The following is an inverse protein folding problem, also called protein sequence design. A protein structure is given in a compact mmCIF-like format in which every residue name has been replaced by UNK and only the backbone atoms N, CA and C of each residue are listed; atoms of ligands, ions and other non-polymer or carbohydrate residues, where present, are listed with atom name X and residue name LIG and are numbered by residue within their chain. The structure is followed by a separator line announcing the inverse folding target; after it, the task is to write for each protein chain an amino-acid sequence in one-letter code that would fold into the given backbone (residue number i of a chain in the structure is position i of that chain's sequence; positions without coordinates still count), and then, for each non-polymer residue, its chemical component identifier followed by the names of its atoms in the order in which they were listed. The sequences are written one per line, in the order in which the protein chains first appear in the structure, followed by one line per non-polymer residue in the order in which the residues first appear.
data_IF_236575800452
#
_entry.id   IF_236575800452
#
_cell.length_a   1.000
_cell.length_b   1.000
_cell.length_c   1.000
_cell.angle_alpha   90.00
_cell.angle_beta   90.00
_cell.angle_gamma   90.00
#
_symmetry.space_group_name_H-M   'P 1'
#
loop_
_entity.id
_entity.type
_entity.pdbx_description
1 polymer ?
#
# COMPACT_ATOMS: atom_id res chain seq x y z
N UNK A 1 19.95 -10.07 20.98
CA UNK A 1 20.26 -10.53 19.72
C UNK A 1 19.52 -9.68 18.84
N UNK A 2 20.70 -8.66 18.14
CA UNK A 2 20.14 -7.70 17.15
C UNK A 2 19.45 -8.93 16.17
N UNK A 3 18.03 -7.99 15.44
CA UNK A 3 16.74 -9.00 14.84
C UNK A 3 17.65 -8.02 13.20
N UNK A 4 18.25 -9.25 12.82
CA UNK A 4 18.85 -9.66 11.28
C UNK A 4 17.61 -9.24 10.10
N UNK A 5 17.37 -7.94 9.73
CA UNK A 5 16.34 -7.22 9.24
C UNK A 5 17.11 -8.27 7.33
N UNK A 6 16.27 -9.31 6.95
CA UNK A 6 16.56 -9.78 5.55
C UNK A 6 15.47 -9.18 4.38
N UNK A 7 14.32 -8.96 4.95
CA UNK A 7 13.11 -8.08 3.88
C UNK A 7 12.39 -7.01 4.41
N UNK A 8 11.85 -6.41 3.45
CA UNK A 8 11.07 -5.67 3.90
C UNK A 8 9.68 -5.88 5.13
N UNK A 9 9.59 -7.51 4.89
CA UNK A 9 8.73 -7.91 5.80
C UNK A 9 9.09 -8.06 7.33
N UNK A 10 10.13 -8.13 7.68
CA UNK A 10 11.05 -7.56 8.91
C UNK A 10 10.74 -6.73 9.53
N UNK A 11 10.28 -5.24 8.81
CA UNK A 11 9.90 -4.49 8.93
C UNK A 11 9.28 -3.80 10.43
N UNK A 12 9.14 -3.32 11.08
CA UNK A 12 8.09 -3.20 12.07
C UNK A 12 7.06 -2.47 11.47
N UNK A 13 7.59 -0.87 10.76
CA UNK A 13 6.73 -0.23 9.94
C UNK A 13 5.70 -0.74 9.22
N UNK A 14 6.15 -2.02 8.50
CA UNK A 14 5.64 -2.80 7.15
C UNK A 14 4.52 -3.61 8.08
N UNK A 15 4.99 -4.11 8.67
CA UNK A 15 4.04 -5.22 9.85
C UNK A 15 2.42 -4.35 10.24
N UNK A 16 2.75 -3.00 11.03
CA UNK A 16 1.80 -1.85 11.62
C UNK A 16 1.29 -1.21 9.98
N UNK A 17 1.64 -1.44 8.58
CA UNK A 17 1.08 -0.90 7.49
C UNK A 17 -0.14 -2.27 7.65
N UNK A 18 0.62 -3.50 7.32
CA UNK A 18 -0.62 -4.96 6.97
C UNK A 18 -1.50 -4.60 8.25
N UNK A 19 -1.69 -4.44 9.54
CA UNK A 19 -2.77 -4.31 10.13
C UNK A 19 -3.53 -3.10 9.94
N UNK A 20 -2.96 -1.95 9.85
CA UNK A 20 -4.06 -1.00 9.26
C UNK A 20 -4.85 -1.67 7.68
N UNK A 21 -4.22 -2.24 6.95
CA UNK A 21 -4.82 -2.99 5.67
C UNK A 21 -6.32 -3.45 6.41
N UNK A 22 -5.79 -4.99 7.20
CA UNK A 22 -6.79 -5.38 8.16
C UNK A 22 -7.69 -4.88 8.63
N UNK A 23 -7.67 -3.74 9.01
CA UNK A 23 -8.79 -2.76 9.65
C UNK A 23 -9.28 -2.51 9.00
N UNK A 24 -8.73 -1.62 7.61
CA UNK A 24 -9.42 -0.98 6.85
C UNK A 24 -10.39 -2.22 6.61
N UNK A 25 -9.84 -2.91 5.86
CA UNK A 25 -11.10 -4.07 5.70
C UNK A 25 -12.09 -4.74 6.22
N UNK A 26 -11.80 -4.43 7.64
CA UNK A 26 -13.13 -4.63 8.67
C UNK A 26 -13.75 -3.70 8.67
N UNK A 27 -13.55 -2.71 8.58
CA UNK A 27 -14.64 -1.41 9.09
C UNK A 27 -15.06 -1.09 7.60
N UNK A 28 -14.63 -1.35 6.53
CA UNK A 28 -15.10 -1.15 5.01
C UNK A 28 -16.01 -2.29 5.08
N UNK A 29 -16.58 -2.97 5.49
CA UNK A 29 -17.50 -4.49 5.68
C UNK A 29 -18.78 -3.95 6.23
N UNK A 30 -18.67 -2.80 6.85
CA UNK A 30 -20.17 -2.48 7.89
C UNK A 30 -20.59 -1.48 6.61
N UNK A 31 -19.71 -0.77 5.86
CA UNK A 31 -20.17 0.13 4.45
C UNK A 31 -21.77 -0.33 4.06
N UNK A 32 -22.61 0.84 3.90
CA UNK A 32 -23.27 0.15 3.03
C UNK A 32 -23.37 -0.02 1.63
N UNK A 33 -23.89 -0.59 1.05
CA UNK A 33 -23.51 -1.33 -0.80
C UNK A 33 -23.26 -0.06 -1.70
N UNK A 34 -23.86 0.70 -1.52
CA UNK A 34 -23.93 2.10 -2.33
C UNK A 34 -22.44 2.90 -2.49
N UNK A 35 -22.18 2.17 -1.17
CA UNK A 35 -20.17 2.81 -0.78
C UNK A 35 -19.00 1.60 -1.32
N UNK A 36 -19.57 0.93 -2.16
CA UNK A 36 -18.90 -0.40 -2.24
C UNK A 36 -17.64 0.31 -3.52
N UNK A 37 -17.93 0.84 -4.79
CA UNK A 37 -17.11 1.58 -5.31
C UNK A 37 -16.83 2.78 -4.99
N UNK A 38 -17.49 3.37 -4.53
CA UNK A 38 -17.12 5.54 -4.06
C UNK A 38 -16.29 4.86 -3.18
N UNK A 39 -16.83 5.04 -1.14
CA UNK A 39 -15.44 5.40 -0.42
C UNK A 39 -14.92 3.91 0.19
N UNK A 40 -15.61 2.30 -0.18
CA UNK A 40 -14.71 1.64 0.03
C UNK A 40 -13.80 1.35 -0.45
N UNK A 41 -13.95 1.22 -1.63
CA UNK A 41 -12.58 0.72 -2.84
C UNK A 41 -11.71 1.87 -2.65
N UNK A 42 -11.44 3.31 -2.46
CA UNK A 42 -11.28 4.31 -2.43
C UNK A 42 -9.91 4.29 -1.09
N UNK A 43 -10.99 3.82 0.06
CA UNK A 43 -10.08 3.52 1.47
C UNK A 43 -9.26 2.30 1.42
N UNK A 44 -9.52 1.34 0.90
CA UNK A 44 -8.61 0.25 0.79
C UNK A 44 -7.63 0.52 -0.24
N UNK A 45 -7.82 0.94 -1.59
CA UNK A 45 -6.74 1.23 -2.35
C UNK A 45 -5.94 1.86 -1.20
N UNK A 46 -6.54 3.11 -0.78
CA UNK A 46 -5.15 3.99 -0.36
C UNK A 46 -4.70 3.38 1.32
N UNK A 47 -5.11 2.59 2.02
CA UNK A 47 -4.67 1.69 2.83
C UNK A 47 -3.54 0.46 2.25
N UNK A 48 -3.74 0.13 1.00
CA UNK A 48 -3.02 -1.02 0.35
C UNK A 48 -1.55 -0.36 -0.31
N UNK A 49 -1.76 0.91 -0.57
CA UNK A 49 -0.36 1.78 -0.98
C UNK A 49 0.32 1.62 0.04
N UNK A 50 0.01 2.11 0.98
CA UNK A 50 0.77 2.14 2.52
C UNK A 50 2.23 1.09 2.49
N UNK A 51 1.69 -0.32 2.96
CA UNK A 51 3.10 -1.56 2.40
C UNK A 51 3.65 -2.00 0.94
N UNK A 52 3.04 -1.25 0.24
CA UNK A 52 3.49 -1.60 -0.87
C UNK A 52 4.36 -0.19 -1.46
N UNK A 53 4.30 0.95 -0.93
CA UNK A 53 5.59 2.23 -0.96
C UNK A 53 6.57 1.67 0.49
N UNK A 54 6.11 1.37 1.41
CA UNK A 54 7.08 0.72 2.05
C UNK A 54 8.19 -0.33 1.60
N UNK A 55 7.37 -1.27 0.80
CA UNK A 55 8.57 -2.49 0.01
C UNK A 55 9.18 -1.82 -1.04
N UNK A 56 8.77 -1.13 -1.91
CA UNK A 56 9.12 -0.39 -2.76
C UNK A 56 10.54 0.41 -2.54
N UNK A 57 10.65 1.37 -1.48
CA UNK A 57 11.53 1.88 -0.35
C UNK A 57 12.53 1.00 -0.12
N UNK A 58 11.77 -0.21 0.38
CA UNK A 58 12.80 -0.76 0.86
C UNK A 58 14.13 -1.72 -0.16
N UNK A 59 13.16 -1.89 -1.32
CA UNK A 59 14.17 -2.10 -2.76
C UNK A 59 14.87 -1.35 -3.02
N UNK A 60 14.69 0.20 -3.11
CA UNK A 60 15.36 1.34 -3.55
C UNK A 60 16.66 2.00 -2.90
N UNK A 61 16.17 1.42 -1.66
CA UNK A 61 17.25 1.88 -0.21
C UNK A 61 18.71 1.34 -0.71
N UNK A 62 18.69 0.05 -1.71
CA UNK A 62 19.72 -0.82 -1.91
C UNK A 62 20.78 -0.13 -2.77
N UNK A 63 20.43 0.78 -3.59
CA UNK A 63 20.45 1.85 -4.85
C UNK A 63 20.36 2.96 -4.58
N UNK A 64 21.29 4.34 -4.29
CA UNK A 64 21.43 5.35 -4.37
C UNK A 64 20.91 6.03 -5.45
N UNK A 65 19.68 6.26 -5.87
CA UNK A 65 18.80 7.16 -6.78
C UNK A 65 17.91 8.22 -5.98
N UNK A 66 18.49 9.06 -5.08
CA UNK A 66 17.59 9.78 -4.37
C UNK A 66 17.78 11.25 -5.46
N UNK A 67 17.34 11.07 -6.81
CA UNK A 67 17.11 11.81 -7.77
C UNK A 67 15.71 11.98 -8.79
N UNK A 68 14.74 12.76 -8.51
CA UNK A 68 13.75 12.97 -9.42
C UNK A 68 13.02 11.91 -9.93
N UNK A 69 12.05 11.44 -9.03
CA UNK A 69 10.94 11.10 -9.51
C UNK A 69 9.99 11.87 -8.32
N UNK A 70 9.42 12.89 -8.05
CA UNK A 70 8.32 13.21 -7.58
C UNK A 70 6.86 12.97 -9.21
N UNK A 71 6.77 11.52 -8.79
CA UNK A 71 5.50 11.28 -9.87
C UNK A 71 4.29 11.63 -9.30
N UNK A 72 3.87 12.76 -10.41
CA UNK A 72 2.59 13.20 -9.91
C UNK A 72 1.48 12.42 -10.67
N UNK A 73 0.90 11.83 -9.02
CA UNK A 73 -0.27 11.15 -9.45
C UNK A 73 -0.06 9.69 -9.59
N UNK A 74 -0.06 8.99 -8.29
CA UNK A 74 -0.32 7.47 -7.84
C UNK A 74 -1.62 7.81 -9.25
N UNK A 75 -1.34 6.78 -10.21
CA UNK A 75 -2.65 5.96 -10.60
C UNK A 75 -3.31 5.90 -10.21
N UNK A 76 -4.65 6.34 -10.07
CA UNK A 76 -6.10 6.17 -9.05
C UNK A 76 -6.65 4.86 -10.59
N UNK A 77 -5.99 4.87 -11.89
CA UNK A 77 -6.07 3.97 -12.94
C UNK A 77 -5.24 2.47 -13.11
N UNK A 78 -4.57 2.21 -12.61
CA UNK A 78 -3.82 0.54 -12.74
C UNK A 78 -4.94 -0.56 -12.79
N UNK A 79 -6.21 -0.38 -12.82
CA UNK A 79 -6.97 -1.37 -12.86
C UNK A 79 -8.38 -1.79 -13.95
N UNK A 80 -7.69 -0.77 -14.88
CA UNK A 80 -9.11 -0.77 -15.97
C UNK A 80 -8.14 -1.24 -17.69
N UNK A 81 -7.39 -2.12 -17.13
CA UNK A 81 -6.88 -2.99 -18.73
C UNK A 81 -6.36 -4.19 -18.29
N UNK A 82 -7.49 -5.41 -18.14
CA UNK A 82 -7.64 -6.60 -18.09
C UNK A 82 -8.83 -7.32 -19.06
N UNK A 83 -9.68 -6.49 -19.51
CA UNK A 83 -10.86 -7.20 -20.48
C UNK A 83 -10.25 -6.48 -21.78
N UNK A 84 -10.00 -7.44 -22.76
CA UNK A 84 -9.41 -7.34 -24.22
C UNK A 84 -9.52 -8.91 -24.57
#
# INVERSE_FOLDING_TARGET
MEKVINSYRDLEVWKKAMELVTDVYKVTQTFVKEELYGLTSQLRRAAVSVPANIAEGWGRGTNKQLGTQIDPLIPIGSSLFAIG
#
